data_IF_753948427914
#
_entry.id   IF_753948427914
#
_cell.length_a   1.000
_cell.length_b   1.000
_cell.length_c   1.000
_cell.angle_alpha   90.00
_cell.angle_beta   90.00
_cell.angle_gamma   90.00
#
_symmetry.space_group_name_H-M   'P 1'
#
loop_
_entity.id
_entity.type
_entity.pdbx_description
1 polymer ?
#
# COMPACT_ATOMS: atom_id res chain seq x y z
N UNK A 1 -30.32 0.68 9.18
CA UNK A 1 -28.80 1.43 8.67
C UNK A 1 -27.97 0.31 8.54
N UNK A 2 -27.61 0.20 7.18
CA UNK A 2 -26.53 -0.74 6.77
C UNK A 2 -24.92 -0.21 6.82
N UNK A 3 -24.79 -1.23 7.58
CA UNK A 3 -22.94 -1.40 8.05
C UNK A 3 -21.79 -2.73 7.01
N UNK A 4 -21.42 -2.56 6.17
CA UNK A 4 -20.54 -3.23 5.53
C UNK A 4 -18.91 -3.07 5.80
N UNK A 5 -18.62 -4.12 6.10
CA UNK A 5 -16.91 -4.45 6.41
C UNK A 5 -16.47 -4.71 5.27
N UNK A 6 -14.95 -4.25 4.74
CA UNK A 6 -14.57 -4.64 3.74
C UNK A 6 -12.95 -5.56 4.26
N UNK A 7 -13.28 -6.53 3.98
CA UNK A 7 -11.68 -7.50 4.85
C UNK A 7 -11.32 -8.06 3.65
N UNK A 8 -9.68 -9.23 3.89
CA UNK A 8 -8.96 -9.33 2.64
C UNK A 8 -7.95 -9.16 3.11
N UNK A 9 -6.77 -10.33 2.32
CA UNK A 9 -5.63 -9.64 2.67
C UNK A 9 -4.69 -8.23 1.88
N UNK A 10 -3.53 -8.17 2.01
CA UNK A 10 -2.82 -6.75 1.66
C UNK A 10 -2.70 -6.97 0.03
N UNK A 11 -3.05 -5.55 -0.42
CA UNK A 11 -3.30 -5.29 -1.99
C UNK A 11 -4.69 -6.32 -2.65
N UNK A 12 -4.99 -6.63 -1.80
CA UNK A 12 -6.49 -7.31 -2.60
C UNK A 12 -7.06 -6.76 -3.62
N UNK A 13 -7.71 -5.68 -3.20
CA UNK A 13 -8.24 -4.41 -4.05
C UNK A 13 -9.63 -4.08 -2.65
N UNK A 14 -9.32 -3.87 -1.66
CA UNK A 14 -10.51 -3.09 -0.97
C UNK A 14 -10.69 -1.93 -1.30
N UNK A 15 -9.65 -0.98 -1.68
CA UNK A 15 -9.63 0.11 -1.39
C UNK A 15 -10.07 0.77 -3.05
N UNK A 16 -10.05 0.13 -3.52
CA UNK A 16 -10.29 -0.10 -5.07
C UNK A 16 -11.52 -0.06 -5.43
N UNK A 17 -12.68 -1.25 -4.38
CA UNK A 17 -14.12 -2.09 -4.01
C UNK A 17 -14.55 -0.30 -3.94
N UNK A 18 -13.79 0.23 -2.82
CA UNK A 18 -14.80 1.59 -1.70
C UNK A 18 -14.85 2.53 -3.14
N UNK A 19 -13.27 2.67 -3.64
CA UNK A 19 -13.45 3.50 -4.57
C UNK A 19 -14.47 3.63 -5.75
N UNK A 20 -14.33 2.41 -6.00
CA UNK A 20 -15.94 2.07 -6.96
C UNK A 20 -16.96 2.29 -6.19
N UNK A 21 -17.27 1.90 -4.87
CA UNK A 21 -18.84 2.94 -4.73
C UNK A 21 -18.85 4.08 -4.52
N UNK A 22 -17.97 4.61 -4.20
CA UNK A 22 -17.95 6.36 -3.92
C UNK A 22 -18.22 6.77 -5.48
N UNK A 23 -17.68 5.98 -7.17
CA UNK A 23 -18.15 6.62 -8.25
C UNK A 23 -19.52 6.02 -8.78
N UNK A 24 -19.83 4.93 -8.40
CA UNK A 24 -21.07 4.51 -8.77
C UNK A 24 -22.42 5.09 -8.25
N UNK A 25 -22.25 5.50 -6.47
CA UNK A 25 -22.93 5.45 -5.54
C UNK A 25 -22.77 7.16 -4.94
N UNK A 26 -21.90 7.38 -5.08
CA UNK A 26 -21.23 8.57 -4.31
C UNK A 26 -21.57 10.11 -5.33
N UNK A 27 -20.91 11.04 -4.98
CA UNK A 27 -20.37 12.19 -5.68
C UNK A 27 -19.46 11.84 -6.69
N UNK A 28 -18.86 10.79 -6.38
CA UNK A 28 -17.27 10.43 -7.44
C UNK A 28 -16.04 11.74 -6.75
N UNK A 29 -15.00 11.65 -7.10
CA UNK A 29 -13.70 12.24 -6.75
C UNK A 29 -13.69 14.15 -6.85
N UNK A 30 -13.89 15.00 -6.26
CA UNK A 30 -13.55 16.30 -6.22
C UNK A 30 -12.28 16.69 -6.78
N UNK A 31 -12.45 17.92 -7.46
CA UNK A 31 -11.22 18.69 -7.75
C UNK A 31 -9.90 18.41 -7.06
N UNK A 32 -10.20 18.87 -5.68
CA UNK A 32 -9.59 18.82 -4.40
C UNK A 32 -8.78 17.76 -4.45
N UNK A 33 -9.57 16.37 -4.27
CA UNK A 33 -8.77 15.17 -4.27
C UNK A 33 -8.58 14.46 -5.43
N UNK A 34 -8.74 14.84 -6.23
CA UNK A 34 -8.21 14.81 -7.58
C UNK A 34 -6.39 15.23 -7.71
N UNK A 35 -6.16 16.71 -7.49
CA UNK A 35 -4.91 17.17 -7.38
C UNK A 35 -3.99 16.43 -6.16
N UNK A 36 -4.52 15.60 -4.73
CA UNK A 36 -4.20 15.13 -4.10
C UNK A 36 -3.77 13.73 -4.24
N UNK A 37 -4.62 13.22 -5.43
CA UNK A 37 -4.02 12.09 -5.75
C UNK A 37 -2.96 12.32 -7.07
N UNK A 38 -2.78 12.92 -8.05
CA UNK A 38 -2.19 13.33 -8.60
C UNK A 38 -0.44 13.51 -7.96
N UNK A 39 -0.76 14.09 -6.92
CA UNK A 39 0.52 13.99 -5.63
C UNK A 39 1.04 12.59 -5.58
N UNK A 40 0.47 12.15 -5.13
CA UNK A 40 0.58 10.59 -4.59
C UNK A 40 0.92 9.63 -5.67
N UNK A 41 0.69 10.05 -7.12
CA UNK A 41 0.66 8.80 -8.42
C UNK A 41 2.44 9.62 -9.00
N UNK A 42 2.69 11.09 -8.39
CA UNK A 42 3.42 11.50 -8.75
C UNK A 42 4.91 10.68 -7.58
N UNK A 43 4.51 10.77 -6.65
CA UNK A 43 5.55 10.10 -5.48
C UNK A 43 5.86 8.65 -5.92
N UNK A 44 4.60 7.70 -6.25
CA UNK A 44 4.90 6.71 -6.86
C UNK A 44 5.79 6.09 -7.97
N UNK A 45 5.20 7.25 -8.87
CA UNK A 45 6.29 7.28 -10.22
C UNK A 45 7.81 7.46 -9.90
N UNK A 46 8.47 8.42 -8.90
CA UNK A 46 9.85 8.27 -8.30
C UNK A 46 10.20 7.28 -7.87
N UNK A 47 9.72 6.71 -6.69
CA UNK A 47 9.55 5.66 -6.41
C UNK A 47 9.99 4.62 -6.58
N UNK A 48 8.93 3.91 -7.63
CA UNK A 48 8.73 3.07 -8.69
C UNK A 48 10.23 2.71 -9.20
N UNK A 49 10.90 4.19 -10.04
CA UNK A 49 12.07 4.17 -10.84
C UNK A 49 13.19 3.84 -9.89
N UNK A 50 13.49 4.49 -8.66
CA UNK A 50 14.18 4.31 -7.31
C UNK A 50 14.40 2.72 -7.03
N UNK A 51 13.58 1.94 -7.11
CA UNK A 51 12.73 0.51 -6.32
C UNK A 51 14.26 -0.24 -7.90
N UNK A 52 13.91 0.43 -9.24
CA UNK A 52 14.21 -0.56 -10.10
C UNK A 52 15.90 -0.36 -10.43
N UNK A 53 16.06 0.72 -10.01
CA UNK A 53 17.92 1.29 -9.69
C UNK A 53 18.47 0.42 -8.54
N UNK A 54 17.71 0.12 -7.61
CA UNK A 54 18.19 -0.32 -6.46
C UNK A 54 18.20 -2.19 -6.65
N UNK A 55 17.10 -2.57 -7.30
CA UNK A 55 17.00 -4.14 -7.55
C UNK A 55 17.71 -4.38 -8.79
N UNK A 56 18.29 -3.37 -10.00
CA UNK A 56 19.38 -4.08 -10.75
C UNK A 56 20.18 -4.20 -10.12
N UNK A 57 21.11 -3.51 -8.90
CA UNK A 57 22.55 -4.30 -8.22
C UNK A 57 22.24 -5.31 -7.33
N UNK A 58 21.03 -5.93 -7.38
CA UNK A 58 20.75 -7.34 -6.32
C UNK A 58 20.62 -8.02 -7.27
N UNK A 59 20.31 -7.79 -8.46
CA UNK A 59 20.09 -8.91 -9.47
C UNK A 59 20.95 -9.29 -10.69
N UNK A 60 21.72 -8.23 -9.93
CA UNK A 60 23.31 -8.52 -10.86
C UNK A 60 23.23 -7.93 -12.59
N UNK A 61 22.50 -6.89 -12.44
CA UNK A 61 21.54 -6.19 -14.01
C UNK A 61 22.60 -5.12 -14.56
N UNK A 62 23.27 -4.85 -15.45
CA UNK A 62 23.87 -3.14 -15.47
C UNK A 62 23.27 -2.56 -16.34
N UNK A 63 23.58 -1.56 -15.21
CA UNK A 63 22.47 -0.52 -15.82
C UNK A 63 23.68 0.67 -16.58
N UNK A 64 23.20 0.83 -17.72
CA UNK A 64 24.19 1.98 -18.78
C UNK A 64 24.04 3.42 -17.89
N UNK A 65 23.09 3.52 -17.25
CA UNK A 65 23.13 4.79 -15.84
C UNK A 65 24.24 4.62 -15.14
N UNK A 66 25.25 3.46 -14.86
CA UNK A 66 26.14 3.50 -13.86
C UNK A 66 27.40 3.62 -14.45
N UNK A 67 27.46 3.58 -15.63
CA UNK A 67 28.46 4.36 -16.32
C UNK A 67 28.70 5.61 -16.37
N UNK A 68 29.76 6.40 -15.14
CA UNK A 68 29.90 7.85 -15.71
C UNK A 68 30.12 8.77 -16.77
N UNK A 69 30.70 7.85 -18.21
CA UNK A 69 30.59 8.47 -19.09
C UNK A 69 29.56 8.55 -19.97
N UNK A 70 28.57 7.45 -20.00
CA UNK A 70 26.97 7.63 -19.70
C UNK A 70 26.07 9.35 -19.84
N UNK A 71 25.31 9.59 -20.80
CA UNK A 71 24.44 10.63 -20.75
C UNK A 71 23.48 10.21 -19.84
N UNK A 72 23.21 9.11 -19.40
CA UNK A 72 21.84 8.47 -18.54
C UNK A 72 22.81 8.49 -17.01
N UNK A 73 23.53 8.61 -16.63
CA UNK A 73 24.61 8.91 -15.31
C UNK A 73 24.05 10.05 -14.57
N UNK A 74 23.63 11.20 -15.72
CA UNK A 74 23.07 12.66 -15.20
C UNK A 74 21.92 11.86 -14.43
N UNK A 75 20.62 11.24 -15.25
CA UNK A 75 19.81 11.08 -15.14
C UNK A 75 19.30 10.44 -13.52
N UNK A 76 20.12 9.19 -13.50
CA UNK A 76 19.95 8.70 -12.40
C UNK A 76 21.01 9.68 -11.31
N UNK A 77 21.78 10.56 -11.45
CA UNK A 77 21.86 11.52 -10.32
C UNK A 77 20.71 12.38 -10.21
N UNK A 78 20.44 13.22 -10.53
CA UNK A 78 18.98 13.72 -11.16
C UNK A 78 17.59 12.74 -9.56
N UNK A 79 17.53 11.40 -10.31
CA UNK A 79 16.57 10.91 -8.82
C UNK A 79 17.03 10.99 -8.07
N UNK A 80 18.03 10.71 -7.97
CA UNK A 80 18.79 10.33 -6.23
C UNK A 80 18.70 11.75 -5.55
N UNK A 81 19.38 12.75 -6.46
CA UNK A 81 18.99 14.13 -6.00
C UNK A 81 17.80 14.68 -5.18
N UNK A 82 16.52 14.21 -5.46
CA UNK A 82 15.41 14.22 -5.44
C UNK A 82 15.15 13.87 -3.86
N UNK A 83 14.27 14.64 -2.73
CA UNK A 83 14.21 13.53 -1.69
C UNK A 83 12.19 13.50 -1.46
N UNK A 84 12.24 12.76 -1.74
CA UNK A 84 10.72 11.76 -1.90
C UNK A 84 9.77 13.16 -0.89
N UNK A 85 10.01 13.26 -0.13
CA UNK A 85 9.36 14.09 1.11
C UNK A 85 9.90 15.38 1.29
N UNK A 86 10.73 15.62 0.60
CA UNK A 86 10.17 17.76 0.11
C UNK A 86 9.62 18.40 -0.88
N UNK A 87 9.15 17.05 -1.79
CA UNK A 87 8.04 17.41 -2.88
C UNK A 87 6.50 17.07 -1.80
N UNK A 88 6.61 16.28 -1.10
CA UNK A 88 5.27 16.59 -0.35
C UNK A 88 5.06 17.03 1.20
N UNK A 89 6.30 17.91 1.57
CA UNK A 89 6.60 18.52 2.38
C UNK A 89 6.24 20.40 1.90
N UNK A 90 6.48 20.59 0.56
CA UNK A 90 6.37 22.04 0.48
C UNK A 90 5.07 21.99 -0.31
N UNK A 91 4.29 21.50 -0.78
CA UNK A 91 2.78 21.31 -1.35
C UNK A 91 1.82 21.12 -0.85
N UNK A 92 1.87 20.71 0.46
CA UNK A 92 0.62 19.96 1.26
C UNK A 92 0.24 21.17 2.44
N UNK A 93 -1.07 22.08 2.05
CA UNK A 93 -1.99 22.54 3.01
C UNK A 93 -2.33 22.01 4.25
N UNK A 94 -2.30 22.32 5.30
CA UNK A 94 -2.79 21.85 6.21
C UNK A 94 -4.27 20.78 5.66
N UNK A 95 -4.77 21.15 5.09
CA UNK A 95 -6.09 20.10 4.16
C UNK A 95 -5.46 19.12 3.75
N UNK A 96 -4.50 19.04 2.97
CA UNK A 96 -4.13 17.87 2.23
C UNK A 96 -3.01 17.15 3.08
N UNK A 97 -2.74 17.53 4.10
CA UNK A 97 -2.06 16.83 5.05
C UNK A 97 -3.14 15.82 5.83
N UNK A 98 -4.21 16.47 6.12
CA UNK A 98 -5.89 15.97 6.28
C UNK A 98 -5.85 14.97 5.76
N UNK A 99 -6.05 15.13 4.07
CA UNK A 99 -6.63 14.06 3.14
C UNK A 99 -5.65 12.87 3.65
N UNK A 100 -3.92 12.93 3.51
CA UNK A 100 -3.08 12.28 3.49
C UNK A 100 -3.27 11.29 4.97
N UNK A 101 -3.64 11.64 5.98
CA UNK A 101 -4.06 11.19 7.50
C UNK A 101 -4.76 10.95 7.18
N UNK A 102 -6.59 11.03 6.68
CA UNK A 102 -7.55 10.42 6.79
C UNK A 102 -7.36 9.01 6.04
N UNK A 103 -6.40 8.69 5.65
CA UNK A 103 -6.10 6.83 4.83
C UNK A 103 -5.21 6.66 6.27
N UNK A 104 -4.68 7.41 7.40
CA UNK A 104 -4.37 6.81 8.59
C UNK A 104 -5.10 6.84 9.93
N UNK A 105 -5.89 6.54 10.31
CA UNK A 105 -6.52 6.99 11.32
C UNK A 105 -5.36 6.17 12.35
N UNK A 106 -4.92 7.52 13.16
CA UNK A 106 -4.12 7.87 14.80
C UNK A 106 -5.00 7.05 15.66
N UNK A 107 -4.79 6.23 16.34
CA UNK A 107 -5.35 6.22 17.54
C UNK A 107 -3.89 5.71 18.56
N UNK A 108 -3.16 6.90 19.05
CA UNK A 108 -2.22 6.96 19.68
C UNK A 108 -1.28 5.82 19.95
N UNK A 109 -0.04 5.80 21.32
CA UNK A 109 0.52 7.29 21.21
C UNK A 109 1.77 7.23 20.09
N UNK A 110 1.99 7.77 19.23
CA UNK A 110 2.95 8.37 18.26
C UNK A 110 3.72 6.85 18.58
N UNK A 111 4.14 6.29 17.57
CA UNK A 111 4.58 5.53 16.67
C UNK A 111 5.42 7.04 15.84
N UNK A 112 5.93 7.80 16.11
CA UNK A 112 6.79 8.69 15.58
C UNK A 112 7.43 7.88 14.64
N UNK A 113 7.87 8.02 13.30
CA UNK A 113 8.64 7.73 12.28
C UNK A 113 10.39 7.43 12.37
N UNK A 114 10.73 7.17 13.22
CA UNK A 114 12.02 7.07 14.35
C UNK A 114 12.39 5.39 13.76
N UNK A 115 11.89 4.58 13.91
CA UNK A 115 12.32 2.96 13.35
C UNK A 115 12.36 2.75 12.07
N UNK A 116 13.07 3.32 11.33
CA UNK A 116 13.77 2.95 9.72
C UNK A 116 15.09 3.98 10.39
N UNK A 117 15.46 4.07 10.76
CA UNK A 117 16.44 4.99 10.88
C UNK A 117 18.15 4.15 11.68
N UNK A 118 17.60 3.06 11.96
CA UNK A 118 18.67 2.37 12.40
C UNK A 118 18.90 0.86 11.86
N UNK A 119 19.28 1.06 10.60
CA UNK A 119 20.07 -0.32 9.81
C UNK A 119 20.76 0.45 9.02
N UNK A 120 22.08 1.18 9.61
CA UNK A 120 23.45 1.11 9.18
C UNK A 120 24.07 1.72 9.62
N UNK A 121 24.71 1.19 11.06
CA UNK A 121 26.08 0.90 11.23
C UNK A 121 26.27 -0.06 12.70
N UNK A 122 27.18 -1.13 12.05
CA UNK A 122 27.96 -1.64 12.79
C UNK A 122 28.03 -3.13 12.03
N UNK A 123 29.02 -3.38 11.55
CA UNK A 123 30.05 -4.74 11.79
C UNK A 123 31.57 -4.61 12.18
N UNK A 124 31.16 -5.16 13.57
CA UNK A 124 32.71 -5.78 14.01
C UNK A 124 32.50 -6.37 15.42
N UNK A 125 32.25 -7.98 15.72
CA UNK A 125 33.64 -8.42 16.84
C UNK A 125 33.49 -7.83 18.14
N UNK A 126 33.29 -8.31 19.23
CA UNK A 126 33.38 -9.74 19.80
C UNK A 126 33.23 -10.13 21.19
N UNK A 127 32.34 -11.28 21.39
CA UNK A 127 32.84 -12.36 22.17
C UNK A 127 32.47 -12.32 24.05
N UNK A 128 31.57 -12.97 24.40
CA UNK A 128 31.62 -13.88 25.54
C UNK A 128 30.71 -12.99 26.68
N UNK A 129 29.49 -14.12 27.22
CA UNK A 129 29.63 -14.59 28.24
C UNK A 129 29.07 -13.73 29.55
N UNK A 130 27.68 -14.46 29.71
CA UNK A 130 27.31 -14.80 31.01
C UNK A 130 26.81 -13.52 32.56
N UNK A 131 25.45 -13.67 32.76
CA UNK A 131 25.04 -13.97 34.18
C UNK A 131 24.73 -13.03 34.97
N UNK A 132 23.30 -12.96 35.18
CA UNK A 132 22.58 -13.06 36.51
C UNK A 132 22.34 -11.98 37.14
N UNK A 133 21.17 -11.27 37.83
CA UNK A 133 20.34 -10.76 38.50
C UNK A 133 20.25 -9.46 39.11
N UNK A 134 19.22 -8.67 39.29
CA UNK A 134 19.51 -8.07 40.69
C UNK A 134 18.30 -6.00 40.41
N UNK A 135 17.17 -6.66 40.84
CA UNK A 135 16.19 -5.71 42.00
C UNK A 135 17.03 -3.72 42.29
N UNK A 136 15.76 -3.31 41.30
CA UNK A 136 15.27 -2.46 42.49
C UNK A 136 15.86 -1.14 43.26
N UNK A 137 14.86 0.08 42.88
CA UNK A 137 15.17 1.47 43.81
C UNK A 137 16.15 2.25 43.50
N UNK A 138 16.24 3.50 43.39
CA UNK A 138 15.00 4.46 43.75
C UNK A 138 15.81 5.65 44.47
N UNK A 139 15.21 7.17 43.88
CA UNK A 139 15.02 8.24 44.23
C UNK A 139 16.80 9.31 45.12
N UNK A 140 16.93 9.75 44.47
CA UNK A 140 17.77 11.00 45.53
C UNK A 140 18.20 12.16 44.73
N UNK A 141 18.44 13.22 44.22
CA UNK A 141 19.00 14.71 44.33
C UNK A 141 19.52 14.95 45.04
N UNK A 142 20.81 15.60 45.34
CA UNK A 142 21.38 16.62 45.97
C UNK A 142 22.77 16.74 45.20
N UNK A 143 23.16 18.38 45.35
CA UNK A 143 24.12 18.87 45.20
C UNK A 143 25.23 18.69 45.91
N UNK A 144 26.51 19.59 45.39
CA UNK A 144 27.47 19.70 46.27
C UNK A 144 28.54 20.67 45.29
N UNK A 145 28.98 21.91 44.98
CA UNK A 145 30.16 22.43 44.93
C UNK A 145 31.94 21.77 44.99
N UNK A 146 32.70 22.07 44.23
CA UNK A 146 34.14 22.57 44.76
C UNK A 146 34.47 22.42 43.00
N UNK A 147 34.66 23.98 42.31
CA UNK A 147 35.63 25.29 42.97
C UNK A 147 37.38 24.74 42.63
N UNK A 148 37.57 25.58 42.19
CA UNK A 148 39.11 25.71 42.21
C UNK A 148 39.51 26.71 40.74
N UNK A 149 39.49 28.06 40.81
CA UNK A 149 39.77 28.74 39.74
C UNK A 149 41.46 28.72 39.16
N UNK A 150 41.86 29.40 38.29
CA UNK A 150 43.51 30.17 37.54
C UNK A 150 42.72 31.00 37.05
N UNK A 151 42.98 32.18 36.84
CA UNK A 151 43.10 33.31 36.87
C UNK A 151 44.81 33.67 35.45
N UNK A 152 44.56 34.00 34.52
CA UNK A 152 45.35 34.44 33.61
C UNK A 152 45.00 35.23 32.18
N UNK A 153 45.19 36.64 32.36
CA UNK A 153 44.85 37.50 31.62
C UNK A 153 45.83 37.77 30.38
N UNK A 154 45.15 37.21 29.55
CA UNK A 154 46.18 37.47 28.16
C UNK A 154 45.08 38.50 26.91
N UNK A 155 44.96 39.26 26.77
CA UNK A 155 44.79 40.19 25.23
C UNK A 155 43.74 39.63 24.52
N UNK A 156 42.47 40.71 24.22
CA UNK A 156 41.46 40.40 23.27
C UNK A 156 42.09 40.73 22.12
N UNK A 157 42.59 39.91 21.15
CA UNK A 157 42.90 40.53 20.38
C UNK A 157 41.47 40.32 19.25
N UNK A 158 40.90 41.14 18.53
CA UNK A 158 39.21 40.89 18.36
C UNK A 158 39.34 40.58 16.56
N UNK A 159 39.76 39.49 16.76
CA UNK A 159 39.74 38.19 15.12
C UNK A 159 38.13 38.33 14.63
N UNK A 160 38.16 38.90 13.46
CA UNK A 160 36.80 39.46 12.58
C UNK A 160 37.23 37.52 11.67
N UNK A 161 36.00 36.87 12.82
CA UNK A 161 36.18 35.73 12.38
C UNK A 161 34.77 36.13 10.59
N UNK A 162 35.85 36.28 9.72
CA UNK A 162 34.77 36.11 8.72
C UNK A 162 33.85 34.87 8.34
N UNK A 163 32.90 34.33 8.95
CA UNK A 163 31.87 33.42 8.57
C UNK A 163 31.56 33.36 7.24
N UNK A 164 33.15 33.10 6.53
CA UNK A 164 32.61 32.24 5.07
C UNK A 164 31.09 31.27 5.15
N UNK A 165 30.14 31.87 4.60
CA UNK A 165 29.04 31.54 4.34
C UNK A 165 29.01 30.51 3.89
N UNK A 166 28.82 28.90 3.83
CA UNK A 166 28.74 27.93 3.56
C UNK A 166 27.88 28.08 2.05
N UNK A 167 28.59 27.72 0.97
CA UNK A 167 27.32 28.30 -0.21
C UNK A 167 26.53 27.46 0.30
N UNK A 168 25.24 27.92 -1.01
CA UNK A 168 24.08 27.02 -0.21
C UNK A 168 23.72 25.99 -1.37
N UNK A 169 23.06 24.70 -0.71
CA UNK A 169 22.68 23.95 -1.48
C UNK A 169 22.47 24.22 -2.87
N UNK A 170 23.01 23.19 -3.65
CA UNK A 170 22.58 23.29 -5.03
C UNK A 170 21.07 23.38 -5.08
N UNK A 171 20.20 23.41 -6.04
CA UNK A 171 18.92 24.12 -6.26
C UNK A 171 17.97 22.36 -6.31
N UNK A 172 16.95 21.82 -6.08
CA UNK A 172 16.96 20.62 -5.97
C UNK A 172 16.34 20.82 -7.36
N UNK A 173 16.27 19.17 -7.95
CA UNK A 173 15.51 19.54 -9.14
C UNK A 173 13.99 19.44 -9.56
N UNK A 174 13.53 20.15 -10.79
CA UNK A 174 12.29 20.16 -11.04
C UNK A 174 11.22 19.13 -11.23
N UNK A 175 10.37 18.96 -11.10
CA UNK A 175 9.91 18.03 -11.53
C UNK A 175 9.42 18.07 -12.86
N UNK A 176 9.81 18.51 -13.69
CA UNK A 176 10.33 18.60 -15.13
C UNK A 176 11.72 18.06 -15.68
N UNK A 177 12.43 18.26 -14.40
CA UNK A 177 14.06 17.43 -14.86
C UNK A 177 13.90 16.34 -14.31
N UNK A 178 13.04 15.86 -13.51
CA UNK A 178 12.60 14.63 -12.65
C UNK A 178 11.83 13.55 -13.77
N UNK A 179 10.81 14.28 -14.16
CA UNK A 179 10.49 13.62 -15.54
C UNK A 179 11.26 13.38 -16.48
N UNK A 180 11.68 14.56 -17.32
CA UNK A 180 13.05 14.12 -18.03
C UNK A 180 13.98 12.71 -17.88
N UNK A 181 14.57 12.75 -16.76
CA UNK A 181 15.33 11.75 -16.39
C UNK A 181 15.03 10.39 -16.31
N UNK A 182 13.64 10.35 -15.54
CA UNK A 182 12.80 8.93 -15.77
C UNK A 182 12.43 8.55 -16.88
N UNK A 183 12.35 9.61 -17.78
CA UNK A 183 11.59 9.08 -19.32
C UNK A 183 12.89 8.51 -20.28
N UNK A 184 14.48 9.12 -20.02
CA UNK A 184 15.18 8.83 -20.19
C UNK A 184 15.91 7.46 -19.75
N UNK A 185 15.89 7.09 -18.58
CA UNK A 185 16.07 5.97 -18.18
C UNK A 185 15.15 4.47 -18.20
N UNK A 186 14.25 4.77 -18.76
CA UNK A 186 12.91 4.12 -18.76
C UNK A 186 12.91 3.39 -20.65
N UNK A 187 13.36 5.15 -21.15
CA UNK A 187 13.47 4.55 -23.13
C UNK A 187 15.11 4.36 -23.28
N UNK A 188 15.91 4.66 -23.10
CA UNK A 188 17.38 4.23 -22.83
C UNK A 188 18.00 3.13 -22.65
N UNK A 189 17.66 3.03 -21.07
CA UNK A 189 18.62 2.04 -20.42
C UNK A 189 18.04 0.51 -20.34
N UNK A 190 18.61 0.11 -21.38
CA UNK A 190 18.31 -1.35 -21.64
C UNK A 190 18.36 -1.89 -20.36
N UNK A 191 19.17 -2.52 -19.08
CA UNK A 191 19.14 -2.44 -18.13
C UNK A 191 17.66 -2.43 -17.02
N UNK A 192 17.67 -0.93 -16.93
CA UNK A 192 16.12 -0.66 -16.66
C UNK A 192 14.91 -1.54 -17.28
N UNK A 193 14.94 -1.81 -18.14
CA UNK A 193 13.85 -2.52 -18.79
C UNK A 193 14.28 -4.00 -18.60
N UNK A 194 15.25 -4.91 -18.66
CA UNK A 194 15.33 -6.23 -17.85
C UNK A 194 15.31 -6.25 -16.74
N UNK A 195 15.32 -5.16 -16.08
CA UNK A 195 14.95 -5.15 -14.29
C UNK A 195 13.53 -5.07 -14.27
N UNK A 196 13.04 -4.56 -14.98
CA UNK A 196 11.21 -4.92 -15.08
C UNK A 196 10.41 -5.78 -15.40
N UNK A 197 11.25 -6.76 -16.83
CA UNK A 197 10.93 -7.83 -17.05
C UNK A 197 10.85 -9.00 -16.29
N UNK A 198 12.10 -8.39 -14.88
CA UNK A 198 12.29 -9.48 -13.34
C UNK A 198 11.53 -9.07 -12.50
N UNK A 199 10.54 -7.65 -12.59
CA UNK A 199 9.91 -7.06 -11.85
C UNK A 199 8.47 -8.36 -11.01
N UNK A 200 8.59 -9.72 -11.03
CA UNK A 200 8.07 -10.59 -10.46
C UNK A 200 8.94 -11.07 -8.84
N UNK A 201 10.42 -10.75 -9.20
CA UNK A 201 11.00 -11.22 -8.32
C UNK A 201 10.85 -10.44 -7.26
N UNK A 202 10.51 -9.67 -6.93
CA UNK A 202 10.76 -8.08 -6.17
C UNK A 202 9.49 -7.90 -6.14
N UNK A 203 9.36 -6.70 -4.84
CA UNK A 203 8.09 -5.73 -4.65
C UNK A 203 7.74 -4.56 -5.75
N UNK A 204 7.63 -4.62 -6.33
CA UNK A 204 7.75 -3.64 -7.62
C UNK A 204 5.77 -2.77 -7.87
N UNK A 205 5.44 -1.79 -8.05
CA UNK A 205 4.60 -1.26 -8.49
C UNK A 205 4.02 -1.62 -9.95
N UNK A 206 2.63 -2.10 -9.65
CA UNK A 206 2.18 -2.59 -11.12
C UNK A 206 1.50 -1.83 -12.30
N UNK A 207 1.47 -0.48 -12.02
CA UNK A 207 1.66 0.33 -12.42
C UNK A 207 2.38 1.00 -13.27
N UNK A 208 3.87 0.78 -13.22
CA UNK A 208 4.86 1.39 -12.58
C UNK A 208 5.51 1.84 -14.27
N UNK A 209 4.80 0.73 -15.02
CA UNK A 209 5.13 0.98 -16.78
C UNK A 209 4.65 2.42 -17.01
N UNK A 210 3.06 2.39 -16.94
CA UNK A 210 2.11 3.10 -17.19
C UNK A 210 2.34 4.67 -16.73
N UNK A 211 3.10 4.83 -15.53
CA UNK A 211 3.89 5.62 -14.80
C UNK A 211 5.21 6.86 -15.44
N UNK A 212 5.92 5.37 -16.31
CA UNK A 212 6.67 6.01 -16.78
C UNK A 212 6.83 6.71 -18.37
N UNK A 213 5.88 6.15 -18.69
CA UNK A 213 4.61 6.05 -20.59
C UNK A 213 4.09 7.46 -20.71
N UNK A 214 3.93 7.75 -19.20
CA UNK A 214 3.14 9.13 -18.78
C UNK A 214 3.60 10.28 -18.01
N UNK A 215 4.96 10.38 -17.86
CA UNK A 215 5.58 10.53 -16.54
C UNK A 215 5.93 12.36 -17.11
N UNK A 216 5.81 12.98 -17.96
CA UNK A 216 5.63 14.48 -18.10
C UNK A 216 3.93 15.08 -17.89
N UNK A 217 2.98 13.51 -18.39
CA UNK A 217 1.44 14.37 -17.83
C UNK A 217 1.51 14.17 -16.06
N UNK A 218 2.46 13.21 -15.15
CA UNK A 218 1.98 13.44 -13.91
C UNK A 218 3.01 14.33 -12.95
N UNK A 219 3.78 14.77 -14.24
CA UNK A 219 5.03 15.73 -14.03
C UNK A 219 4.44 16.79 -13.28
N UNK A 220 2.90 17.60 -14.56
CA UNK A 220 2.55 18.52 -14.46
C UNK A 220 1.89 19.10 -13.53
N UNK A 221 2.15 20.04 -12.78
CA UNK A 221 1.66 20.99 -11.59
C UNK A 221 0.06 21.16 -11.24
N UNK A 222 -0.50 20.96 -12.85
CA UNK A 222 -1.54 21.16 -13.19
C UNK A 222 -2.83 20.28 -13.19
N UNK A 223 -1.93 19.27 -13.63
CA UNK A 223 -2.72 17.97 -14.14
C UNK A 223 -3.51 17.37 -12.71
N UNK A 224 -4.81 17.07 -13.22
CA UNK A 224 -5.91 16.35 -12.34
C UNK A 224 -5.81 14.90 -12.55
N UNK A 225 -5.45 13.84 -10.97
CA UNK A 225 -5.97 12.55 -11.29
C UNK A 225 -7.58 12.08 -12.43
N UNK A 226 -7.34 11.40 -13.44
CA UNK A 226 -8.75 11.06 -13.71
C UNK A 226 -9.24 9.50 -12.72
N UNK A 227 -10.22 9.22 -12.76
CA UNK A 227 -10.94 8.29 -11.86
C UNK A 227 -10.01 6.90 -12.29
N UNK A 228 -9.62 6.97 -13.55
CA UNK A 228 -9.16 5.49 -14.17
C UNK A 228 -7.65 5.50 -13.29
N UNK A 229 -6.72 6.96 -12.88
CA UNK A 229 -5.71 7.00 -11.98
C UNK A 229 -5.74 6.88 -10.37
N UNK A 230 -7.09 7.48 -9.99
CA UNK A 230 -6.99 6.85 -8.72
C UNK A 230 -7.69 5.49 -8.47
N UNK A 231 -8.28 5.05 -9.67
CA UNK A 231 -8.34 3.47 -9.33
C UNK A 231 -7.24 2.21 -9.26
N UNK A 232 -6.17 2.67 -10.05
CA UNK A 232 -5.46 1.89 -10.37
C UNK A 232 -4.09 2.59 -9.17
N UNK A 233 -4.22 3.50 -8.92
CA UNK A 233 -2.64 4.04 -7.80
C UNK A 233 -3.30 3.34 -6.80
N UNK A 234 -1.90 3.30 -6.56
CA UNK A 234 -1.71 2.84 -4.59
C UNK A 234 -0.91 4.06 -3.57
N UNK A 235 -2.51 3.21 -2.98
CA UNK A 235 -2.22 4.09 -1.19
C UNK A 235 -2.31 3.00 -0.54
N UNK A 236 -1.42 2.62 0.09
CA UNK A 236 -1.44 1.76 1.36
C UNK A 236 -2.16 2.11 2.16
N UNK A 237 -3.05 0.98 2.44
CA UNK A 237 -4.53 1.61 3.63
C UNK A 237 -3.78 1.43 4.91
N UNK A 238 -3.44 2.32 5.60
CA UNK A 238 -3.36 1.86 7.42
C UNK A 238 -4.64 2.10 8.18
N UNK A 239 -4.91 1.58 9.08
CA UNK A 239 -5.83 2.51 10.33
C UNK A 239 -7.19 1.44 9.58
N UNK A 240 -8.43 1.96 9.97
CA UNK A 240 -9.71 2.13 9.57
C UNK A 240 -10.64 3.47 9.12
N UNK A 241 -10.64 3.02 8.01
CA UNK A 241 -11.12 4.32 7.30
C UNK A 241 -12.82 3.77 6.93
N UNK A 242 -13.69 5.26 7.00
CA UNK A 242 -15.03 5.06 6.77
C UNK A 242 -15.53 6.08 5.85
N UNK A 243 -16.14 5.27 5.07
CA UNK A 243 -16.86 6.44 4.02
C UNK A 243 -18.48 5.97 4.48
N UNK A 244 -19.19 6.95 4.11
CA UNK A 244 -20.79 7.08 4.31
C UNK A 244 -21.28 7.50 2.66
N UNK A 245 -22.23 6.81 2.25
CA UNK A 245 -23.01 7.37 1.12
C UNK A 245 -24.48 6.75 1.13
N UNK A 246 -25.05 7.13 0.23
CA UNK A 246 -26.86 6.81 0.37
C UNK A 246 -26.93 6.33 -1.07
N UNK A 247 -27.42 5.18 -0.78
CA UNK A 247 -27.99 3.76 -1.79
C UNK A 247 -29.46 3.73 -1.73
N UNK A 248 -30.17 4.29 -2.86
CA UNK A 248 -31.91 3.93 -2.98
C UNK A 248 -32.40 4.83 -1.33
N UNK A 249 -32.15 6.00 -1.39
CA UNK A 249 -31.94 6.73 0.45
C UNK A 249 -31.64 5.97 1.50
N UNK A 250 -31.14 5.12 0.96
CA UNK A 250 -31.15 3.94 2.72
C UNK A 250 -29.87 4.42 2.94
N UNK A 251 -28.69 5.04 4.09
CA UNK A 251 -27.67 5.17 4.27
C UNK A 251 -26.67 4.10 4.80
N UNK A 252 -25.84 3.79 3.71
CA UNK A 252 -24.98 2.97 3.92
C UNK A 252 -23.30 3.36 4.35
N UNK A 253 -23.16 2.85 5.68
CA UNK A 253 -21.43 2.79 6.08
C UNK A 253 -20.89 2.01 5.36
N UNK A 254 -19.61 2.09 4.71
CA UNK A 254 -18.37 0.77 3.89
C UNK A 254 -17.34 1.37 5.61
N UNK A 255 -16.86 0.20 6.02
CA UNK A 255 -15.12 0.11 6.22
C UNK A 255 -14.17 -0.35 5.70
N UNK A 256 -13.33 0.74 5.45
CA UNK A 256 -12.36 -0.19 4.98
C UNK A 256 -11.08 -0.36 5.70
N UNK A 257 -10.57 -1.07 6.25
CA UNK A 257 -9.08 -1.95 7.05
C UNK A 257 -8.05 -2.34 6.39
N UNK A 258 -6.45 -1.75 6.80
CA UNK A 258 -5.63 -2.28 6.16
C UNK A 258 -5.28 -3.89 6.31
N UNK A 259 -4.94 -4.07 4.89
CA UNK A 259 -4.91 -5.53 4.86
C UNK A 259 -3.71 -6.77 5.50
N UNK A 260 -2.58 -5.85 6.05
CA UNK A 260 -1.11 -6.37 6.58
C UNK A 260 -1.74 -6.86 7.84
N UNK A 261 -0.81 -8.22 8.06
CA UNK A 261 -0.51 -8.73 9.37
C UNK A 261 -1.03 -7.45 10.21
N UNK A 262 0.01 -6.48 10.43
CA UNK A 262 0.55 -5.72 11.41
C UNK A 262 -0.92 -4.33 11.40
N UNK A 263 -1.67 -4.67 10.58
CA UNK A 263 -3.30 -4.16 10.89
C UNK A 263 -4.10 -4.68 11.11
N UNK A 264 -4.35 -5.79 11.21
CA UNK A 264 -5.47 -7.07 11.48
C UNK A 264 -5.99 -6.67 13.12
N UNK A 265 -5.35 -6.58 13.83
CA UNK A 265 -5.33 -5.98 15.06
C UNK A 265 -6.28 -5.37 15.35
N UNK A 266 -6.26 -3.95 14.24
CA UNK A 266 -7.06 -3.19 14.72
C UNK A 266 -8.55 -3.22 14.15
N UNK A 267 -8.81 -4.27 13.34
CA UNK A 267 -10.24 -5.23 12.61
C UNK A 267 -11.30 -5.27 13.72
N UNK A 268 -10.88 -6.21 15.08
CA UNK A 268 -12.08 -5.92 15.84
C UNK A 268 -12.73 -4.77 16.07
N UNK A 269 -12.19 -3.70 16.18
CA UNK A 269 -12.61 -2.55 16.42
C UNK A 269 -14.21 -1.85 15.59
N UNK A 270 -14.07 -2.32 14.74
CA UNK A 270 -15.51 -2.14 13.39
C UNK A 270 -16.08 -3.67 13.35
N UNK A 271 -16.31 -4.42 14.14
CA UNK A 271 -17.01 -5.87 13.83
C UNK A 271 -18.35 -5.57 14.69
N UNK A 272 -18.47 -5.08 15.40
CA UNK A 272 -20.15 -4.90 16.03
C UNK A 272 -21.26 -4.09 15.00
N UNK A 273 -22.18 -4.75 14.98
CA UNK A 273 -23.38 -4.46 14.29
C UNK A 273 -23.24 -4.89 12.58
N UNK A 274 -22.32 -5.40 12.43
CA UNK A 274 -22.19 -5.48 10.50
C UNK A 274 -23.74 -6.53 9.98
N UNK A 275 -23.76 -5.72 9.45
CA UNK A 275 -24.73 -6.17 8.30
C UNK A 275 -24.44 -7.25 6.93
N UNK A 276 -23.24 -6.93 6.62
CA UNK A 276 -22.80 -7.99 5.52
C UNK A 276 -21.03 -8.06 5.58
N UNK A 277 -20.41 -8.90 5.73
CA UNK A 277 -18.57 -8.66 5.22
C UNK A 277 -18.81 -8.88 3.65
N UNK A 278 -17.86 -8.09 2.70
CA UNK A 278 -17.22 -7.44 1.88
C UNK A 278 -15.80 -8.05 2.01
N UNK A 279 -15.48 -9.54 1.69
CA UNK A 279 -14.21 -10.38 1.73
C UNK A 279 -13.79 -10.25 0.32
N UNK A 280 -12.86 -9.64 0.18
CA UNK A 280 -11.96 -9.53 -1.39
C UNK A 280 -10.80 -10.16 -1.06
N UNK A 281 -10.38 -11.14 -2.33
CA UNK A 281 -9.50 -12.10 -2.42
C UNK A 281 -8.82 -11.58 -3.86
N UNK A 282 -7.55 -11.79 -4.00
CA UNK A 282 -7.30 -11.43 -5.50
C UNK A 282 -6.41 -13.04 -5.49
N UNK A 283 -7.29 -13.23 -6.89
CA UNK A 283 -7.06 -14.49 -6.89
C UNK A 283 -5.48 -14.96 -8.22
N UNK A 284 -5.30 -13.95 -8.33
CA UNK A 284 -3.99 -13.81 -9.53
C UNK A 284 -2.83 -13.90 -8.49
N UNK A 285 -2.60 -13.89 -6.92
CA UNK A 285 -2.00 -14.00 -6.02
C UNK A 285 -1.13 -15.59 -6.02
N UNK A 286 -1.68 -16.38 -6.49
CA UNK A 286 -1.35 -18.12 -6.69
C UNK A 286 0.17 -18.56 -6.39
N UNK A 287 0.62 -17.44 -7.10
CA UNK A 287 2.04 -17.58 -7.32
C UNK A 287 2.92 -16.89 -6.30
N UNK A 288 2.64 -15.69 -5.64
CA UNK A 288 3.51 -14.89 -4.81
C UNK A 288 3.31 -15.23 -3.60
N UNK A 289 4.91 -14.57 -3.37
CA UNK A 289 4.40 -14.69 -1.12
C UNK A 289 4.52 -13.68 -0.75
N UNK A 290 4.09 -13.34 0.48
CA UNK A 290 4.29 -12.09 1.23
C UNK A 290 5.02 -11.22 1.14
N UNK A 291 4.55 -10.35 1.14
CA UNK A 291 5.61 -8.96 1.92
C UNK A 291 6.26 -9.09 2.93
N UNK A 292 5.90 -9.33 3.88
CA UNK A 292 6.19 -9.85 5.51
C UNK A 292 6.58 -11.06 5.60
N UNK A 293 6.66 -11.97 4.60
CA UNK A 293 7.38 -13.43 4.76
C UNK A 293 7.54 -13.90 4.00
N UNK A 294 8.83 -13.89 3.18
CA UNK A 294 9.19 -14.32 1.53
C UNK A 294 8.85 -16.43 1.41
N UNK A 295 8.66 -16.98 2.69
CA UNK A 295 8.41 -18.35 2.97
C UNK A 295 6.78 -18.96 2.38
N UNK A 296 6.23 -17.26 2.58
CA UNK A 296 4.55 -17.50 3.08
C UNK A 296 3.53 -17.64 1.53
N UNK A 297 3.01 -18.22 0.90
CA UNK A 297 2.03 -18.16 -0.84
C UNK A 297 1.16 -16.87 -0.04
N UNK A 298 0.69 -16.15 -0.92
CA UNK A 298 -0.29 -14.93 -0.26
C UNK A 298 -1.67 -15.63 -0.54
N UNK A 299 -1.80 -16.87 -1.55
CA UNK A 299 -3.52 -17.48 -1.77
C UNK A 299 -3.16 -18.28 -0.40
N UNK A 300 -2.40 -18.88 0.08
CA UNK A 300 -2.42 -19.33 1.44
C UNK A 300 -2.95 -18.68 2.57
N UNK A 301 -2.18 -17.79 2.60
CA UNK A 301 -2.21 -16.94 3.67
C UNK A 301 -3.89 -16.38 3.78
N UNK A 302 -4.32 -15.79 2.79
CA UNK A 302 -5.96 -15.37 2.21
C UNK A 302 -6.55 -16.32 2.75
N UNK A 303 -6.44 -17.77 2.38
CA UNK A 303 -7.53 -18.77 2.27
C UNK A 303 -7.81 -19.18 4.38
N UNK A 304 -6.29 -18.47 5.07
CA UNK A 304 -6.64 -19.01 6.36
C UNK A 304 -7.16 -17.97 6.85
N UNK A 305 -7.09 -16.34 6.19
CA UNK A 305 -7.60 -15.28 6.65
C UNK A 305 -8.87 -15.59 6.46
N UNK A 306 -9.35 -16.45 5.36
CA UNK A 306 -10.71 -16.85 5.10
C UNK A 306 -11.43 -17.57 6.09
N UNK A 307 -10.78 -18.65 6.23
CA UNK A 307 -11.34 -19.46 7.60
C UNK A 307 -11.32 -18.95 8.68
N UNK A 308 -10.43 -17.73 9.28
CA UNK A 308 -10.71 -17.34 10.58
C UNK A 308 -11.70 -16.29 10.55
N UNK A 309 -12.27 -15.86 9.57
CA UNK A 309 -13.18 -14.82 9.11
C UNK A 309 -14.35 -15.49 9.36
N UNK A 310 -14.78 -16.87 8.53
CA UNK A 310 -15.42 -17.88 8.86
C UNK A 310 -15.93 -18.45 10.10
N UNK A 311 -15.12 -18.45 10.79
CA UNK A 311 -14.80 -19.24 12.30
C UNK A 311 -15.27 -18.21 13.29
N UNK A 312 -14.83 -16.60 12.89
CA UNK A 312 -14.79 -15.93 13.93
C UNK A 312 -16.77 -15.80 14.66
N UNK A 313 -16.95 -15.53 15.70
CA UNK A 313 -18.27 -15.51 16.86
C UNK A 313 -18.95 -14.45 15.99
N UNK A 314 -17.94 -12.74 15.52
CA UNK A 314 -18.74 -11.48 15.38
C UNK A 314 -19.54 -11.92 14.12
N UNK A 315 -19.40 -13.24 13.26
CA UNK A 315 -19.79 -12.90 11.91
C UNK A 315 -20.50 -14.53 11.92
N UNK A 316 -20.78 -15.01 12.97
CA UNK A 316 -21.67 -16.23 13.05
C UNK A 316 -22.73 -16.24 11.97
N UNK A 317 -23.76 -15.15 12.14
CA UNK A 317 -24.71 -15.17 11.09
C UNK A 317 -24.83 -14.19 10.06
N UNK A 318 -23.66 -13.62 9.77
CA UNK A 318 -23.50 -12.13 9.24
C UNK A 318 -23.20 -12.93 7.53
N UNK A 319 -24.32 -12.41 6.68
CA UNK A 319 -24.14 -13.11 5.11
C UNK A 319 -22.20 -12.74 4.78
N UNK A 320 -21.63 -13.30 4.01
CA UNK A 320 -20.03 -13.40 3.46
C UNK A 320 -20.36 -13.37 2.04
N UNK A 321 -20.34 -11.84 1.48
CA UNK A 321 -19.64 -11.57 -0.31
C UNK A 321 -18.37 -11.90 -0.11
N UNK A 322 -18.05 -12.76 -0.98
CA UNK A 322 -16.71 -13.06 -1.80
C UNK A 322 -16.23 -12.33 -3.13
N UNK A 323 -15.74 -11.68 -3.27
CA UNK A 323 -15.02 -10.85 -4.91
C UNK A 323 -13.83 -11.72 -5.08
N UNK A 324 -13.80 -12.75 -5.92
CA UNK A 324 -12.69 -13.09 -6.34
C UNK A 324 -12.23 -12.15 -7.41
N UNK A 325 -11.44 -11.20 -6.91
CA UNK A 325 -10.62 -10.24 -7.94
C UNK A 325 -9.46 -10.40 -8.36
N UNK A 326 -8.81 -9.50 -9.50
CA UNK A 326 -7.61 -8.92 -10.11
C UNK A 326 -8.15 -10.31 -11.43
N UNK A 327 -9.24 -11.14 -11.77
CA UNK A 327 -9.65 -11.24 -12.90
C UNK A 327 -8.54 -11.59 -14.20
N UNK A 328 -8.77 -9.90 -14.78
CA UNK A 328 -7.58 -9.35 -15.76
C UNK A 328 -6.27 -10.09 -15.30
N UNK A 329 -5.58 -10.14 -14.31
CA UNK A 329 -4.21 -10.46 -14.02
C UNK A 329 -3.99 -12.00 -14.33
N UNK A 330 -5.12 -12.44 -13.61
CA UNK A 330 -5.16 -14.21 -13.66
C UNK A 330 -5.23 -14.33 -14.53
N UNK A 331 -6.08 -13.91 -15.85
CA UNK A 331 -6.33 -14.55 -17.41
C UNK A 331 -4.56 -14.14 -18.36
N UNK A 332 -4.02 -13.49 -17.90
CA UNK A 332 -2.09 -13.18 -18.47
C UNK A 332 -1.42 -13.89 -18.04
N UNK A 333 -1.49 -14.05 -16.31
CA UNK A 333 -0.97 -14.73 -15.83
C UNK A 333 -0.43 -16.09 -15.90
N UNK A 334 -1.41 -16.82 -16.31
CA UNK A 334 -1.69 -18.24 -16.31
C UNK A 334 -0.89 -18.94 -17.46
N UNK A 335 -0.43 -17.57 -18.27
CA UNK A 335 -0.02 -17.51 -19.28
C UNK A 335 1.64 -18.36 -19.94
N UNK A 336 1.94 -17.95 -18.21
CA UNK A 336 3.84 -17.47 -18.04
C UNK A 336 3.98 -18.50 -16.65
N UNK A 337 3.01 -18.63 -15.70
CA UNK A 337 2.98 -18.95 -14.20
C UNK A 337 1.99 -20.31 -14.47
N UNK A 338 2.08 -21.50 -14.83
CA UNK A 338 1.29 -22.90 -14.46
C UNK A 338 0.52 -22.79 -13.03
N UNK A 339 -0.71 -22.88 -12.70
CA UNK A 339 -1.11 -22.72 -11.73
C UNK A 339 -1.30 -24.52 -10.80
N UNK A 340 -1.00 -25.66 -11.72
CA UNK A 340 -0.21 -26.40 -11.09
C UNK A 340 1.22 -26.92 -10.73
N UNK A 341 1.75 -25.38 -10.69
CA UNK A 341 3.20 -25.43 -9.58
C UNK A 341 3.15 -25.21 -8.79
N UNK A 342 2.05 -24.67 -8.10
CA UNK A 342 1.04 -23.94 -6.92
C UNK A 342 0.43 -24.92 -6.21
N UNK A 343 -0.47 -25.27 -6.85
CA UNK A 343 -1.53 -26.79 -6.36
C UNK A 343 -1.28 -27.43 -7.05
N UNK A 344 -0.70 -28.54 -6.89
CA UNK A 344 -0.34 -30.08 -7.90
C UNK A 344 -1.53 -30.62 -7.71
N UNK A 345 -2.79 -30.77 -6.92
CA UNK A 345 -4.02 -31.28 -6.43
C UNK A 345 -4.87 -30.66 -7.40
N UNK A 346 -4.89 -29.87 -8.47
CA UNK A 346 -5.80 -29.11 -9.25
C UNK A 346 -5.87 -30.27 -10.06
N UNK A 347 -7.35 -30.17 -10.38
CA UNK A 347 -7.67 -31.51 -11.77
C UNK A 347 -8.07 -31.21 -12.74
N UNK A 348 -8.01 -30.09 -13.05
CA UNK A 348 -8.74 -28.91 -14.58
C UNK A 348 -7.60 -28.28 -15.03
N UNK A 349 -7.78 -27.73 -16.28
CA UNK A 349 -6.89 -27.13 -17.18
C UNK A 349 -6.08 -25.69 -16.45
N UNK A 350 -4.89 -25.48 -16.29
CA UNK A 350 -4.23 -25.18 -15.87
C UNK A 350 -4.33 -23.63 -16.17
N UNK A 351 -4.25 -23.68 -18.01
CA UNK A 351 -4.42 -22.57 -18.62
C UNK A 351 -5.78 -21.71 -18.61
N UNK A 352 -7.10 -22.11 -17.96
CA UNK A 352 -8.40 -22.14 -18.35
C UNK A 352 -8.68 -21.04 -16.86
N UNK A 353 -8.54 -19.65 -17.22
CA UNK A 353 -9.09 -19.03 -15.49
C UNK A 353 -10.22 -19.34 -15.37
N UNK A 354 -11.57 -19.34 -16.04
CA UNK A 354 -12.25 -19.66 -15.52
C UNK A 354 -12.58 -21.19 -14.74
N UNK A 355 -11.94 -22.28 -15.51
CA UNK A 355 -11.96 -23.76 -14.27
C UNK A 355 -10.86 -23.17 -13.16
N UNK A 356 -9.36 -22.55 -13.21
CA UNK A 356 -8.85 -22.02 -12.19
C UNK A 356 -9.79 -21.25 -11.01
N UNK A 357 -10.09 -20.31 -11.80
CA UNK A 357 -11.18 -19.54 -10.41
C UNK A 357 -12.36 -20.02 -10.24
N UNK A 358 -13.23 -21.40 -10.75
CA UNK A 358 -14.31 -21.73 -10.51
C UNK A 358 -13.76 -23.14 -9.07
N UNK A 359 -12.28 -23.41 -9.34
CA UNK A 359 -11.59 -24.04 -8.39
C UNK A 359 -11.24 -23.37 -6.66
N UNK A 360 -10.71 -22.39 -6.86
CA UNK A 360 -10.74 -21.73 -5.93
C UNK A 360 -11.58 -21.25 -5.16
N UNK A 361 -13.07 -20.99 -6.01
CA UNK A 361 -14.32 -20.96 -5.06
C UNK A 361 -14.87 -21.50 -4.45
N UNK A 362 -14.30 -22.85 -5.31
CA UNK A 362 -14.72 -23.92 -4.51
C UNK A 362 -14.17 -24.60 -3.05
N UNK A 363 -12.54 -23.97 -3.06
CA UNK A 363 -11.98 -23.47 -2.13
C UNK A 363 -12.46 -22.93 -0.95
N UNK A 364 -12.42 -22.03 -1.36
CA UNK A 364 -13.30 -20.51 -0.16
C UNK A 364 -14.56 -21.39 0.18
N UNK A 365 -15.28 -21.42 -0.43
CA UNK A 365 -16.63 -22.23 0.40
C UNK A 365 -16.75 -23.50 1.14
N UNK A 366 -15.54 -24.25 0.66
CA UNK A 366 -15.13 -25.42 1.62
C UNK A 366 -14.97 -24.82 3.10
N UNK A 367 -14.46 -23.68 3.23
CA UNK A 367 -14.08 -23.28 4.78
C UNK A 367 -15.54 -22.74 5.40
N UNK A 368 -16.79 -22.46 4.93
CA UNK A 368 -17.61 -22.04 5.54
C UNK A 368 -18.23 -22.97 6.79
N UNK A 369 -17.67 -22.88 8.22
CA UNK A 369 -18.19 -24.42 9.07
C UNK A 369 -19.97 -24.09 8.84
N UNK A 370 -20.60 -23.22 8.84
CA UNK A 370 -21.92 -22.91 8.92
C UNK A 370 -22.45 -22.66 8.09
N UNK A 371 -23.21 -23.98 7.62
CA UNK A 371 -23.88 -24.54 6.19
C UNK A 371 -25.20 -23.02 6.36
N UNK A 372 -26.17 -22.59 7.34
CA UNK A 372 -26.77 -21.78 6.81
C UNK A 372 -26.50 -20.46 6.93
N UNK A 373 -25.33 -20.02 6.98
CA UNK A 373 -24.75 -18.78 6.61
C UNK A 373 -24.48 -18.50 4.83
N UNK A 374 -25.39 -17.43 4.23
CA UNK A 374 -25.19 -17.70 2.61
C UNK A 374 -23.49 -16.90 2.78
N UNK A 375 -22.57 -16.94 1.09
CA UNK A 375 -21.81 -16.84 1.21
C UNK A 375 -21.82 -16.76 -0.43
N UNK A 376 -22.11 -15.32 -0.86
CA UNK A 376 -22.27 -14.62 -2.34
C UNK A 376 -20.88 -14.75 -2.96
N UNK A 377 -20.52 -15.15 -3.93
CA UNK A 377 -19.37 -15.40 -4.67
C UNK A 377 -19.42 -14.16 -5.96
N UNK A 378 -18.59 -13.48 -6.44
CA UNK A 378 -18.49 -12.59 -7.89
C UNK A 378 -17.07 -12.45 -8.23
N UNK A 379 -16.62 -12.96 -9.24
CA UNK A 379 -15.45 -12.73 -9.96
C UNK A 379 -15.61 -11.39 -10.50
N UNK A 380 -14.41 -10.41 -10.01
CA UNK A 380 -14.53 -9.48 -10.52
C UNK A 380 -12.95 -8.66 -10.77
N UNK A 381 -13.18 -7.61 -11.38
CA UNK A 381 -11.97 -6.65 -11.79
C UNK A 381 -12.42 -5.50 -11.72
N UNK A 382 -11.64 -4.90 -10.38
CA UNK A 382 -12.36 -3.70 -9.67
C UNK A 382 -11.36 -2.53 -10.25
N UNK A 383 -11.15 -2.62 -11.13
CA UNK A 383 -10.72 -1.57 -11.82
C UNK A 383 -11.70 -1.22 -13.40
N UNK A 384 -12.49 -2.24 -13.67
CA UNK A 384 -13.21 -1.97 -14.31
C UNK A 384 -14.76 -1.76 -13.91
N UNK A 385 -15.02 -0.32 -14.12
CA UNK A 385 -16.10 0.44 -13.23
C UNK A 385 -17.56 0.22 -13.98
N UNK A 386 -17.34 -0.44 -15.21
CA UNK A 386 -19.18 -0.87 -15.97
C UNK A 386 -19.30 -2.10 -15.61
N UNK A 387 -17.93 -3.45 -15.43
CA UNK A 387 -18.65 -4.45 -14.71
C UNK A 387 -18.90 -4.88 -13.49
N UNK A 388 -18.25 -3.28 -12.12
CA UNK A 388 -18.27 -3.21 -11.04
C UNK A 388 -19.67 -2.24 -10.84
N UNK A 389 -20.07 -1.57 -11.85
CA UNK A 389 -21.63 -1.27 -11.38
C UNK A 389 -23.11 -2.28 -11.74
N UNK A 390 -22.34 -3.39 -11.80
CA UNK A 390 -23.52 -4.46 -12.09
C UNK A 390 -22.82 -5.51 -10.72
N UNK A 391 -22.05 -5.95 -10.75
CA UNK A 391 -21.29 -6.47 -9.65
C UNK A 391 -22.47 -5.65 -8.04
N UNK A 392 -21.91 -4.30 -7.47
CA UNK A 392 -22.55 -3.54 -7.12
C UNK A 392 -24.25 -3.09 -6.56
N UNK A 393 -24.58 -3.14 -8.28
CA UNK A 393 -26.00 -3.17 -8.24
C UNK A 393 -26.74 -4.19 -7.03
N UNK A 394 -26.35 -5.65 -7.48
CA UNK A 394 -26.17 -6.70 -6.77
C UNK A 394 -26.13 -6.99 -5.68
N UNK A 395 -24.80 -6.55 -5.48
CA UNK A 395 -24.44 -6.36 -3.66
C UNK A 395 -25.43 -5.70 -3.22
N UNK A 396 -25.73 -4.31 -3.39
CA UNK A 396 -26.36 -3.65 -2.77
C UNK A 396 -28.09 -4.00 -2.77
N UNK A 397 -28.41 -4.67 -3.52
CA UNK A 397 -30.00 -5.00 -3.31
C UNK A 397 -30.16 -6.41 -2.65
N UNK A 398 -29.36 -7.15 -2.69
CA UNK A 398 -29.18 -8.14 -1.61
C UNK A 398 -29.22 -8.04 -0.24
N UNK A 399 -28.01 -7.26 -0.14
CA UNK A 399 -27.90 -6.41 1.31
C UNK A 399 -28.91 -5.87 1.81
N UNK A 400 -30.01 -5.11 0.96
CA UNK A 400 -31.30 -4.14 1.61
C UNK A 400 -32.51 -5.26 1.51
N UNK A 401 -32.83 -6.36 0.33
CA UNK A 401 -33.92 -7.59 0.28
C UNK A 401 -33.57 -8.11 2.08
N UNK A 402 -32.20 -8.26 2.21
CA UNK A 402 -32.28 -8.94 4.04
C UNK A 402 -32.52 -8.12 4.85
N UNK A 403 -32.27 -6.71 4.72
CA UNK A 403 -32.63 -5.59 5.77
C UNK A 403 -34.09 -5.85 6.02
N UNK A 404 -34.81 -5.31 4.60
CA UNK A 404 -36.74 -5.52 4.87
C UNK A 404 -37.39 -6.76 4.99
N UNK A 405 -36.70 -7.84 5.15
CA UNK A 405 -36.77 -9.40 5.58
C UNK A 405 -36.96 -8.69 6.96
N UNK A 406 -35.67 -8.30 7.74
CA UNK A 406 -35.13 -8.48 9.08
C UNK A 406 -36.14 -7.33 9.83
N UNK A 407 -36.57 -6.04 9.01
CA UNK A 407 -37.48 -5.06 9.40
C UNK A 407 -39.13 -5.82 9.98
N UNK A 408 -39.17 -6.77 9.21
CA UNK A 408 -40.15 -6.94 9.16
C UNK A 408 -41.86 -6.58 8.11
N UNK A 409 -40.92 -5.42 7.16
CA UNK A 409 -41.40 -4.15 6.22
C UNK A 409 -41.66 -5.59 5.22
N UNK A 410 -41.53 -6.28 4.57
CA UNK A 410 -41.79 -7.49 3.53
C UNK A 410 -41.85 -8.97 3.95
#
# INVERSE_FOLDING_TARGET
>A
MVKILLLGAGESGKSTVLKQMRLIHGTGFTSFERIQYSKVIWSDTVQSMRTMLQQADILGIPLDCNDTSSKLYKSKQVLLATDEWDIMKKEFSPEAKRFLSDYTVDMGPTVTIQTAMNMNHMNHMDTEDDDVSGTSNGIGMIASNNDNGHDDDEDDEEVSETTAMLPAPPPLPSRLEVAQAIHDLWTQDVGIRRVYQNAHMFQMEVNAKHYFEQVFDFANPQYKATDTDILVGRIKTTGIFQMQFKVKGTPLRMFDVGGQRSERRKWVHCFDNVTAVLFVAAVSEYDEVLFEDDEVNRMQETLDLFEQICDTRWFRDTPIILFLNKMDILRTKLKRSLFTDYQPAYPGDPLNPDQVCSYMERIFLSKNKYPGRPIYVHRTCATDTKSMAFVMAAVTDMVFQKNLTWSGVI
#
